data_IF_184468038034
#
_entry.id   IF_184468038034
#
_cell.length_a   1.000
_cell.length_b   1.000
_cell.length_c   1.000
_cell.angle_alpha   90.00
_cell.angle_beta   90.00
_cell.angle_gamma   90.00
#
_symmetry.space_group_name_H-M   'P 1'
#
loop_
_entity.id
_entity.type
_entity.pdbx_description
1 polymer ?
#
# COMPACT_ATOMS: atom_id res chain seq x y z
N UNK A 1 -3.24 -12.76 15.78
CA UNK A 1 -3.00 -13.44 14.86
C UNK A 1 -1.30 -13.58 14.76
N UNK A 2 -0.33 -14.65 14.09
CA UNK A 2 1.29 -14.15 14.28
C UNK A 2 1.72 -13.66 12.88
N UNK A 3 2.45 -13.60 12.59
CA UNK A 3 2.83 -12.81 11.08
C UNK A 3 3.23 -14.01 10.43
N UNK A 4 3.25 -15.00 10.62
CA UNK A 4 3.54 -16.33 9.72
C UNK A 4 2.32 -16.58 9.17
N UNK A 5 1.20 -16.97 10.29
CA UNK A 5 0.13 -16.73 9.94
C UNK A 5 -0.40 -16.27 9.23
N UNK A 6 -0.22 -15.08 9.50
CA UNK A 6 -0.98 -13.84 8.30
C UNK A 6 -0.21 -13.89 7.12
N UNK A 7 0.93 -14.11 6.88
CA UNK A 7 1.59 -14.17 5.43
C UNK A 7 1.04 -15.94 4.95
N UNK A 8 0.73 -16.91 5.44
CA UNK A 8 0.62 -18.16 5.06
C UNK A 8 -0.96 -17.88 4.62
N UNK A 9 -1.80 -17.44 5.62
CA UNK A 9 -3.52 -17.64 5.53
C UNK A 9 -3.47 -16.22 4.20
N UNK A 10 -3.39 -15.71 3.79
CA UNK A 10 -3.28 -14.18 3.08
C UNK A 10 -2.52 -14.04 2.02
N UNK A 11 -3.52 -13.44 0.81
CA UNK A 11 -2.28 -13.17 -0.48
C UNK A 11 -2.65 -11.57 -0.45
N UNK A 12 -2.12 -10.66 -0.96
CA UNK A 12 -2.87 -9.26 -1.26
C UNK A 12 -2.13 -8.98 -2.93
N UNK A 13 -3.61 -7.96 -3.47
CA UNK A 13 -3.53 -8.12 -4.69
C UNK A 13 -3.59 -6.50 -4.80
N UNK A 14 -2.45 -5.98 -5.09
CA UNK A 14 -2.34 -4.38 -5.13
C UNK A 14 -2.45 -3.96 -7.44
N UNK A 15 -3.43 -3.08 -7.15
CA UNK A 15 -3.92 -2.43 -8.32
C UNK A 15 -3.69 -0.76 -8.73
N UNK A 16 -2.91 -0.37 -9.59
CA UNK A 16 -2.72 0.60 -9.64
C UNK A 16 -4.05 1.03 -11.02
N UNK A 17 -4.86 1.90 -10.95
CA UNK A 17 -5.77 2.29 -12.62
C UNK A 17 -5.71 3.49 -12.40
N UNK A 18 -5.36 3.95 -13.54
CA UNK A 18 -6.36 5.62 -14.38
C UNK A 18 -7.52 5.71 -14.58
N UNK A 19 -8.09 6.70 -13.92
CA UNK A 19 -9.55 6.85 -13.51
C UNK A 19 -10.32 7.47 -15.09
N UNK A 20 -9.31 8.38 -14.64
CA UNK A 20 -9.51 9.39 -15.90
C UNK A 20 -8.31 10.28 -15.94
N UNK A 21 -7.85 11.58 -16.67
CA UNK A 21 -6.78 12.17 -17.39
C UNK A 21 -5.95 12.47 -16.00
N UNK A 22 -6.85 12.51 -14.87
CA UNK A 22 -6.47 13.55 -13.41
C UNK A 22 -6.69 13.10 -12.35
N UNK A 23 -7.41 11.57 -12.45
CA UNK A 23 -7.67 10.56 -11.00
C UNK A 23 -6.86 9.64 -10.98
N UNK A 24 -6.03 9.38 -10.39
CA UNK A 24 -5.09 7.50 -10.27
C UNK A 24 -5.92 6.36 -8.90
N UNK A 25 -6.45 5.96 -9.00
CA UNK A 25 -6.97 4.94 -8.10
C UNK A 25 -6.03 3.84 -7.73
N UNK A 26 -5.72 3.35 -6.46
CA UNK A 26 -4.93 2.39 -6.24
C UNK A 26 -6.01 1.77 -5.12
N UNK A 27 -6.14 0.30 -5.61
CA UNK A 27 -6.67 -0.62 -4.84
C UNK A 27 -6.04 -1.62 -4.65
N UNK A 28 -6.31 -1.83 -3.26
CA UNK A 28 -5.75 -3.49 -2.66
C UNK A 28 -6.79 -4.04 -1.93
N UNK A 29 -7.17 -5.70 -2.14
CA UNK A 29 -7.70 -6.77 -1.98
C UNK A 29 -6.77 -7.80 -1.04
N UNK A 30 -7.52 -7.90 0.32
CA UNK A 30 -7.06 -9.34 0.97
C UNK A 30 -7.77 -10.61 0.57
N UNK A 31 -7.24 -11.22 -0.41
CA UNK A 31 -7.39 -12.78 -0.22
C UNK A 31 -7.15 -13.84 0.64
N UNK A 32 -8.19 -14.35 0.81
CA UNK A 32 -8.14 -15.66 1.90
C UNK A 32 -7.17 -16.97 1.19
N UNK A 33 -5.70 -17.43 1.03
CA UNK A 33 -5.98 -18.46 0.06
C UNK A 33 -6.40 -19.52 0.70
N UNK A 34 -6.29 -20.36 2.04
CA UNK A 34 -7.36 -21.71 2.10
C UNK A 34 -8.88 -21.55 0.44
N UNK A 35 -9.33 -20.81 0.81
CA UNK A 35 -10.97 -20.88 -0.08
C UNK A 35 -11.04 -19.75 -1.18
N UNK A 36 -9.85 -18.97 -1.52
CA UNK A 36 -9.96 -17.80 -2.25
C UNK A 36 -10.88 -16.60 -2.55
N UNK A 37 -10.84 -16.74 -1.19
CA UNK A 37 -12.20 -15.49 -0.90
C UNK A 37 -11.54 -14.31 -0.53
N UNK A 38 -12.46 -13.21 -1.30
CA UNK A 38 -11.90 -11.72 -0.62
C UNK A 38 -12.77 -11.08 0.47
N UNK A 39 -11.53 -10.70 1.55
CA UNK A 39 -11.74 -10.78 2.97
C UNK A 39 -12.18 -9.11 2.99
N UNK A 40 -11.24 -8.14 2.55
CA UNK A 40 -11.69 -6.92 2.82
C UNK A 40 -10.91 -6.59 1.32
N UNK A 41 -10.88 -4.76 1.16
CA UNK A 41 -10.79 -4.03 -0.01
C UNK A 41 -10.47 -3.07 0.38
N UNK A 42 -9.43 -2.17 0.07
CA UNK A 42 -9.27 -0.91 0.62
C UNK A 42 -9.25 0.08 -0.83
N UNK A 43 -8.99 1.16 -0.67
CA UNK A 43 -9.13 2.23 -1.65
C UNK A 43 -8.68 3.32 -1.39
N UNK A 44 -7.35 4.11 -2.47
CA UNK A 44 -7.00 5.42 -2.27
C UNK A 44 -7.13 5.79 -4.04
N UNK A 45 -7.55 7.34 -3.89
CA UNK A 45 -7.69 7.79 -4.66
C UNK A 45 -7.01 9.20 -5.05
N UNK A 46 -5.95 9.42 -5.76
CA UNK A 46 -5.28 10.56 -5.91
C UNK A 46 -5.59 11.14 -7.12
N UNK A 47 -5.05 12.74 -6.59
CA UNK A 47 -5.73 13.29 -7.97
C UNK A 47 -4.03 14.03 -8.92
N UNK A 48 -3.88 12.99 -9.97
CA UNK A 48 -2.59 13.35 -10.95
C UNK A 48 -2.05 14.85 -10.45
N UNK A 49 -2.71 15.70 -10.61
CA UNK A 49 -1.97 17.33 -10.22
C UNK A 49 -1.46 17.57 -8.88
N UNK A 50 -2.67 17.24 -7.97
CA UNK A 50 -2.19 17.84 -6.90
C UNK A 50 -1.08 16.98 -6.37
N UNK A 51 -0.69 15.79 -6.12
CA UNK A 51 0.15 14.92 -5.90
C UNK A 51 1.46 15.37 -6.56
N UNK A 52 1.88 15.69 -7.77
CA UNK A 52 2.53 16.26 -8.73
C UNK A 52 2.81 17.85 -8.21
N UNK A 53 2.22 18.56 -8.02
CA UNK A 53 2.44 19.88 -7.27
C UNK A 53 3.37 19.70 -5.98
N UNK A 54 2.37 18.82 -4.76
CA UNK A 54 3.21 18.41 -3.76
C UNK A 54 4.42 18.02 -4.01
N UNK A 55 4.74 16.93 -4.87
CA UNK A 55 6.01 16.35 -5.17
C UNK A 55 7.14 16.98 -5.69
N UNK A 56 6.64 18.18 -6.69
CA UNK A 56 7.45 19.65 -7.13
C UNK A 56 8.02 19.83 -5.81
N UNK A 57 7.11 20.86 -4.65
CA UNK A 57 7.23 21.43 -3.33
C UNK A 57 7.89 20.45 -2.55
N UNK A 58 7.71 19.32 -2.34
CA UNK A 58 8.99 18.33 -1.54
C UNK A 58 10.46 18.32 -1.81
N UNK A 59 10.18 18.28 -2.98
CA UNK A 59 11.52 18.15 -3.67
C UNK A 59 11.73 19.44 -3.59
N UNK A 60 11.59 20.44 -4.16
CA UNK A 60 12.43 22.03 -4.08
C UNK A 60 12.74 22.51 -2.38
N UNK A 61 11.80 22.09 -1.72
CA UNK A 61 12.32 22.49 -0.23
C UNK A 61 13.28 21.67 0.64
N UNK A 62 13.06 20.48 0.26
CA UNK A 62 14.02 19.23 0.69
C UNK A 62 14.96 18.95 -0.38
N UNK A 63 15.99 19.95 -0.33
CA UNK A 63 17.36 19.21 -0.94
C UNK A 63 18.43 18.30 -0.65
N UNK A 64 17.56 17.21 -0.09
CA UNK A 64 18.05 15.69 0.37
C UNK A 64 17.47 14.37 0.00
N UNK A 65 16.77 14.53 -0.19
CA UNK A 65 15.51 13.74 -1.19
C UNK A 65 14.66 14.10 -2.05
N UNK A 66 15.08 13.36 -3.11
CA UNK A 66 14.14 13.42 -4.18
C UNK A 66 13.12 12.22 -4.16
N UNK A 67 12.05 12.64 -3.38
CA UNK A 67 10.55 11.83 -3.36
C UNK A 67 9.84 11.79 -4.43
N UNK A 68 9.46 10.59 -4.79
CA UNK A 68 9.27 9.71 -6.41
C UNK A 68 7.82 9.05 -6.33
N UNK A 69 6.97 9.40 -7.81
CA UNK A 69 5.94 8.71 -7.23
C UNK A 69 6.22 6.88 -7.03
N UNK A 70 7.35 6.24 -7.14
CA UNK A 70 7.10 4.91 -7.04
C UNK A 70 7.34 5.05 -4.99
N UNK A 71 7.62 5.95 -4.42
CA UNK A 71 8.02 6.29 -2.87
C UNK A 71 6.30 5.69 -2.74
N UNK A 72 5.75 6.79 -3.21
CA UNK A 72 4.44 6.96 -3.30
C UNK A 72 3.50 6.22 -2.96
N UNK A 73 4.03 5.51 -4.51
CA UNK A 73 3.05 3.92 -4.40
C UNK A 73 3.32 3.12 -3.17
N UNK A 74 5.12 3.02 -2.91
CA UNK A 74 5.27 2.05 -1.88
C UNK A 74 4.66 2.38 -0.63
N UNK A 75 4.51 3.54 -0.46
CA UNK A 75 3.86 4.26 0.75
C UNK A 75 2.30 3.88 1.07
N UNK A 76 1.99 3.84 -0.06
CA UNK A 76 0.37 3.48 -0.19
C UNK A 76 0.15 1.95 0.15
N UNK A 77 0.64 1.04 -0.50
CA UNK A 77 0.98 -0.26 -0.57
C UNK A 77 1.08 -0.51 1.12
N UNK A 78 2.32 0.19 1.76
CA UNK A 78 2.58 -0.17 3.33
C UNK A 78 1.53 0.07 4.10
N UNK A 79 0.82 1.49 3.58
CA UNK A 79 -0.53 2.22 4.46
C UNK A 79 -1.54 0.67 4.51
N UNK A 80 -1.39 0.29 3.26
CA UNK A 80 -3.05 -0.40 2.73
C UNK A 80 -2.33 -1.91 3.64
N UNK A 81 -1.29 -2.63 3.45
CA UNK A 81 -1.12 -3.71 4.30
C UNK A 81 -1.21 -3.45 5.46
N UNK A 82 -0.54 -2.10 6.42
CA UNK A 82 -1.02 -1.61 7.61
C UNK A 82 -2.26 -2.15 8.30
N UNK A 83 -3.51 -1.24 7.30
CA UNK A 83 -5.12 -1.32 7.67
C UNK A 83 -5.46 -2.76 7.58
N UNK A 84 -4.76 -3.89 6.78
CA UNK A 84 -5.37 -5.12 6.92
C UNK A 84 -4.64 -5.96 8.03
N UNK A 85 -3.46 -5.60 8.48
CA UNK A 85 -2.76 -6.23 9.42
C UNK A 85 -3.42 -6.01 10.82
N UNK A 86 -3.54 -4.94 11.16
CA UNK A 86 -4.42 -4.03 12.60
C UNK A 86 -5.73 -4.90 12.29
N UNK A 87 -6.81 -4.92 11.50
CA UNK A 87 -7.52 -5.62 11.57
C UNK A 87 -7.36 -7.08 11.45
N UNK A 88 -6.86 -7.43 11.27
CA UNK A 88 -6.55 -9.19 11.23
C UNK A 88 -5.89 -9.09 12.75
N UNK A 89 -5.37 -8.28 13.20
CA UNK A 89 -4.55 -8.04 14.84
C UNK A 89 -3.63 -9.31 15.00
N UNK A 90 -2.83 -8.75 13.85
CA UNK A 90 -1.37 -9.82 13.49
C UNK A 90 -0.32 -9.03 14.49
N UNK A 91 -0.12 -9.80 15.46
CA UNK A 91 1.22 -9.40 16.24
C UNK A 91 2.38 -9.02 15.82
N UNK A 92 3.28 -7.75 16.58
CA UNK A 92 4.70 -7.45 16.08
C UNK A 92 5.07 -7.36 14.95
N UNK A 93 4.16 -6.73 13.73
CA UNK A 93 4.12 -6.89 12.30
C UNK A 93 3.27 -4.96 12.15
N UNK A 94 4.80 -4.17 11.44
CA UNK A 94 4.51 -2.85 11.15
C UNK A 94 5.06 -2.81 10.48
N UNK A 95 4.23 -2.68 9.00
CA UNK A 95 4.34 -2.82 7.88
C UNK A 95 5.08 -1.17 7.79
N UNK A 96 4.32 -0.27 8.34
CA UNK A 96 4.50 1.22 8.05
C UNK A 96 6.56 1.55 8.01
N UNK A 97 7.08 0.97 8.70
CA UNK A 97 7.98 0.70 8.72
C UNK A 97 8.95 0.84 8.01
N UNK A 98 9.67 1.35 7.22
CA UNK A 98 11.04 1.29 5.82
C UNK A 98 10.97 -0.05 5.90
N UNK A 99 12.35 -0.30 7.17
CA UNK A 99 12.95 -1.62 7.04
C UNK A 99 12.11 -2.93 7.10
N UNK A 100 10.89 -3.08 7.35
CA UNK A 100 10.05 -4.28 7.40
C UNK A 100 9.76 -4.53 5.80
N UNK A 101 9.97 -5.96 5.71
CA UNK A 101 9.69 -6.52 4.07
C UNK A 101 8.83 -6.83 4.22
N UNK A 102 7.98 -6.82 3.56
CA UNK A 102 6.40 -6.83 2.33
C UNK A 102 6.15 -7.58 1.42
N UNK A 103 7.61 -7.88 0.52
CA UNK A 103 8.03 -8.17 -0.70
C UNK A 103 6.91 -9.74 -1.12
N UNK A 104 7.07 -10.31 0.24
CA UNK A 104 5.85 -12.01 -0.03
C UNK A 104 4.38 -11.69 0.16
N UNK A 105 4.36 -10.30 -0.07
CA UNK A 105 2.18 -10.27 0.19
C UNK A 105 1.98 -10.22 -1.05
N UNK A 106 2.73 -9.52 -1.91
CA UNK A 106 1.98 -8.56 -2.80
C UNK A 106 2.00 -9.58 -4.27
N UNK A 107 1.38 -10.46 -4.87
CA UNK A 107 1.75 -10.51 -6.10
C UNK A 107 0.83 -9.91 -6.90
#
# INVERSE_FOLDING_TARGET
MTFSTFKNDYTFRFVVKNVSWHELLISSVAIRNSDNKTMASVETKLNIHEVKDWLDLVNNENNYSNFTWDDLLESTKRSHLDYFAQRARVQDFFPLNSDTDITGFFN
#
